data_IF_209260267074
#
_entry.id   IF_209260267074
#
_cell.length_a   1.000
_cell.length_b   1.000
_cell.length_c   1.000
_cell.angle_alpha   90.00
_cell.angle_beta   90.00
_cell.angle_gamma   90.00
#
_symmetry.space_group_name_H-M   'P 1'
#
loop_
_entity.id
_entity.type
_entity.pdbx_description
1 polymer ?
#
# COMPACT_ATOMS: atom_id res chain seq x y z
N UNK A 1 -15.99 20.46 22.39
CA UNK A 1 -15.31 20.38 21.45
C UNK A 1 -13.88 20.12 21.17
N UNK A 2 -14.02 18.77 20.58
CA UNK A 2 -12.92 18.42 20.42
C UNK A 2 -11.65 19.26 19.55
N UNK A 3 -10.58 19.40 20.44
CA UNK A 3 -9.60 20.06 19.75
C UNK A 3 -8.79 19.69 18.62
N UNK A 4 -8.83 20.20 17.18
CA UNK A 4 -8.17 19.24 15.93
C UNK A 4 -6.85 19.06 16.49
N UNK A 5 -6.22 18.19 16.75
CA UNK A 5 -4.66 17.98 16.86
C UNK A 5 -4.27 18.07 15.16
N UNK A 6 -2.77 18.75 15.16
CA UNK A 6 -2.24 18.57 14.04
C UNK A 6 -1.20 17.67 14.06
N UNK A 7 -0.31 17.47 13.12
CA UNK A 7 -0.42 16.02 12.49
C UNK A 7 1.00 15.87 13.22
N UNK A 8 1.29 16.92 13.70
CA UNK A 8 3.08 16.80 14.58
C UNK A 8 2.67 16.17 15.89
N UNK A 9 1.28 16.84 16.56
CA UNK A 9 0.98 16.31 18.01
C UNK A 9 0.23 14.97 17.63
N UNK A 10 -0.80 14.97 16.76
CA UNK A 10 -1.23 13.69 16.43
C UNK A 10 0.44 12.00 16.59
N UNK A 11 1.46 12.29 15.73
CA UNK A 11 2.33 11.81 15.44
C UNK A 11 3.16 11.37 16.86
N UNK A 12 3.41 12.47 17.81
CA UNK A 12 3.83 12.22 18.99
C UNK A 12 2.93 11.54 19.87
N UNK A 13 1.70 11.55 19.65
CA UNK A 13 0.51 10.75 20.93
C UNK A 13 0.89 9.06 20.11
N UNK A 14 0.59 8.74 18.50
CA UNK A 14 0.55 8.03 18.80
C UNK A 14 2.28 7.05 18.73
N UNK A 15 3.10 8.18 18.88
CA UNK A 15 4.46 7.22 18.87
C UNK A 15 4.75 7.25 20.21
N UNK A 16 3.63 7.56 21.26
CA UNK A 16 4.08 7.15 22.74
C UNK A 16 4.21 6.03 23.22
N UNK A 17 5.38 5.91 24.01
CA UNK A 17 5.65 4.60 25.04
C UNK A 17 4.64 4.49 26.02
N UNK A 18 3.53 5.69 26.28
CA UNK A 18 2.39 4.89 26.92
C UNK A 18 1.46 4.42 25.93
N UNK A 19 0.97 3.51 26.16
CA UNK A 19 0.16 2.28 25.33
C UNK A 19 -1.53 3.12 25.24
N UNK A 20 -1.89 3.82 26.67
CA UNK A 20 -3.29 4.61 26.37
C UNK A 20 -3.48 6.05 25.68
N UNK A 21 -2.27 6.70 25.72
CA UNK A 21 -2.09 7.50 24.88
C UNK A 21 -2.38 7.08 23.44
N UNK A 22 -1.55 5.99 23.24
CA UNK A 22 -1.51 6.05 21.95
C UNK A 22 -2.59 5.35 21.25
N UNK A 23 -3.02 4.70 21.83
CA UNK A 23 -4.80 4.42 21.89
C UNK A 23 -6.14 5.13 21.68
N UNK A 24 -5.89 5.84 22.39
CA UNK A 24 -6.86 7.01 22.83
C UNK A 24 -6.53 8.17 21.07
N UNK A 25 -5.37 8.29 20.77
CA UNK A 25 -4.99 9.03 19.70
C UNK A 25 -5.23 8.05 18.29
N UNK A 26 -5.53 7.03 17.85
CA UNK A 26 -6.40 6.32 17.08
C UNK A 26 -7.50 6.65 17.19
N UNK A 27 -8.14 6.12 18.79
CA UNK A 27 -9.41 6.50 18.82
C UNK A 27 -9.87 8.01 17.95
N UNK A 28 -9.21 8.89 18.35
CA UNK A 28 -9.65 10.15 17.68
C UNK A 28 -8.60 10.55 16.04
N UNK A 29 -8.55 9.66 15.71
CA UNK A 29 -8.69 9.40 13.85
C UNK A 29 -9.47 8.59 13.52
N UNK A 30 -10.42 7.84 14.10
CA UNK A 30 -11.49 7.03 13.58
C UNK A 30 -12.48 8.38 12.98
N UNK A 31 -12.87 9.00 14.40
CA UNK A 31 -13.67 9.87 13.84
C UNK A 31 -13.74 11.36 13.16
N UNK A 32 -11.99 11.51 13.40
CA UNK A 32 -11.37 12.60 12.21
C UNK A 32 -10.83 11.94 11.09
N UNK A 33 -10.89 10.98 10.58
CA UNK A 33 -10.00 10.25 9.96
C UNK A 33 -9.50 11.66 8.32
N UNK A 34 -8.15 11.63 7.94
CA UNK A 34 -7.75 12.26 7.22
C UNK A 34 -6.36 11.19 6.67
N UNK A 35 -6.24 11.64 4.96
CA UNK A 35 -4.98 11.19 4.50
C UNK A 35 -3.79 11.95 5.02
N UNK A 36 -3.47 12.79 6.21
CA UNK A 36 -3.04 12.87 6.79
C UNK A 36 -2.24 12.06 7.75
N UNK A 37 -3.10 11.56 8.37
CA UNK A 37 -2.71 10.00 9.55
C UNK A 37 -2.41 8.90 8.55
N UNK A 38 -2.11 8.80 7.64
CA UNK A 38 -1.44 7.39 7.07
C UNK A 38 0.33 7.14 7.21
N UNK A 39 0.73 8.12 7.11
CA UNK A 39 2.42 8.30 7.38
C UNK A 39 2.53 7.91 8.79
N UNK A 40 1.77 8.65 9.87
CA UNK A 40 1.75 8.22 10.76
C UNK A 40 1.70 6.38 11.31
N UNK A 41 0.51 6.51 10.97
CA UNK A 41 -0.19 4.93 11.05
C UNK A 41 0.55 3.79 10.59
N UNK A 42 1.21 4.20 9.17
CA UNK A 42 2.32 3.48 8.45
C UNK A 42 3.53 3.08 9.78
N UNK A 43 4.14 4.43 10.57
CA UNK A 43 5.26 4.76 11.28
C UNK A 43 4.87 3.53 12.65
N UNK A 44 3.44 3.59 13.21
CA UNK A 44 3.40 2.48 13.99
C UNK A 44 3.52 1.22 13.66
N UNK A 45 2.66 0.96 12.40
CA UNK A 45 3.11 -0.73 11.68
C UNK A 45 4.72 -0.27 11.68
N UNK A 46 5.51 -0.06 11.44
CA UNK A 46 6.36 -0.22 11.23
C UNK A 46 7.47 -0.24 12.02
N UNK A 47 7.11 0.12 13.35
CA UNK A 47 8.36 0.59 14.01
C UNK A 47 7.81 0.46 15.54
N UNK A 48 6.35 0.16 16.02
CA UNK A 48 5.98 0.15 17.27
C UNK A 48 6.04 -1.43 17.78
N UNK A 49 6.37 -1.06 19.19
CA UNK A 49 6.30 -2.59 19.55
C UNK A 49 5.42 -2.77 20.63
N UNK A 50 4.54 -2.28 20.49
CA UNK A 50 2.75 -2.40 20.70
C UNK A 50 1.58 -3.19 19.74
N UNK A 51 1.59 -4.75 20.16
CA UNK A 51 1.03 -5.10 19.15
C UNK A 51 -0.45 -4.89 18.89
N UNK A 52 -0.90 -4.57 19.86
CA UNK A 52 -2.57 -3.46 19.61
C UNK A 52 -2.85 -2.50 19.08
N UNK A 53 -1.50 -1.83 19.17
CA UNK A 53 -1.60 -0.35 18.28
C UNK A 53 -0.80 -1.11 16.98
N UNK A 54 -0.41 -1.76 16.33
CA UNK A 54 -0.30 -2.04 15.23
C UNK A 54 -1.84 -3.16 14.39
N UNK A 55 -2.48 -3.33 15.51
CA UNK A 55 -3.52 -4.34 14.94
C UNK A 55 -4.99 -3.21 14.46
N UNK A 56 -5.06 -2.03 15.22
CA UNK A 56 -5.80 -0.76 15.14
C UNK A 56 -5.31 -0.02 14.12
N UNK A 57 -4.22 0.17 14.23
CA UNK A 57 -3.49 0.92 12.97
C UNK A 57 -3.56 0.24 11.46
N UNK A 58 -3.97 -0.86 11.44
CA UNK A 58 -3.62 -1.70 10.25
C UNK A 58 -5.07 -2.02 10.03
N UNK A 59 -6.51 -1.70 10.68
CA UNK A 59 -7.57 -1.98 11.21
C UNK A 59 -8.28 -1.11 10.38
N UNK A 60 -7.64 0.38 10.85
CA UNK A 60 -7.70 1.69 10.26
C UNK A 60 -7.40 2.07 8.74
N UNK A 61 -6.36 1.81 8.84
CA UNK A 61 -5.46 1.65 7.42
C UNK A 61 -6.22 0.66 6.15
N UNK A 62 -6.85 -0.35 6.50
CA UNK A 62 -7.72 -0.96 5.65
C UNK A 62 -8.51 -1.22 5.10
N UNK A 63 -9.17 -0.02 6.17
CA UNK A 63 -11.06 0.76 5.78
C UNK A 63 -10.71 2.50 5.63
N UNK A 64 -9.88 2.85 4.87
CA UNK A 64 -9.05 4.28 5.21
C UNK A 64 -9.68 4.72 3.38
N UNK A 65 -10.85 5.47 3.25
CA UNK A 65 -11.34 6.02 2.06
C UNK A 65 -11.27 7.25 2.13
N UNK A 66 -10.54 7.91 2.34
CA UNK A 66 -10.00 9.31 2.46
C UNK A 66 -10.07 10.11 1.17
N UNK A 67 -10.30 11.50 0.89
CA UNK A 67 -9.35 11.84 -0.62
C UNK A 67 -8.03 12.13 -0.13
N UNK A 68 -7.39 11.28 -1.43
CA UNK A 68 -5.81 11.56 -1.83
C UNK A 68 -5.06 10.67 -0.40
N UNK A 69 -5.55 9.45 -0.12
CA UNK A 69 -5.49 8.31 0.62
C UNK A 69 -4.60 6.97 -0.49
N UNK A 70 -5.02 7.37 -1.72
CA UNK A 70 -3.99 6.68 -2.45
C UNK A 70 -2.82 7.29 -2.61
N UNK A 71 -2.53 8.34 -3.08
CA UNK A 71 -1.89 9.03 -3.24
C UNK A 71 -0.54 8.72 -2.03
N UNK A 72 -0.89 9.23 -1.02
CA UNK A 72 -0.20 8.97 0.24
C UNK A 72 0.41 7.21 0.61
N UNK A 73 -0.44 6.62 0.04
CA UNK A 73 -0.25 5.04 0.04
C UNK A 73 0.97 4.78 -0.69
N UNK A 74 0.83 5.24 -1.79
CA UNK A 74 1.78 4.79 -3.09
C UNK A 74 3.05 5.68 -2.44
N UNK A 75 3.09 6.71 -2.16
CA UNK A 75 4.15 8.02 -1.84
C UNK A 75 5.21 7.15 -0.94
N UNK A 76 4.35 6.17 0.47
CA UNK A 76 4.58 5.76 1.35
C UNK A 76 5.96 4.22 0.91
N UNK A 77 5.44 3.79 -0.88
CA UNK A 77 6.24 2.95 -0.70
C UNK A 77 7.82 2.79 -1.50
N UNK A 78 7.90 4.37 -1.35
CA UNK A 78 9.11 4.94 -2.09
C UNK A 78 10.01 5.25 -0.54
N UNK A 79 9.71 5.35 0.68
CA UNK A 79 10.22 5.28 1.61
C UNK A 79 10.34 4.76 2.18
N UNK A 80 12.27 4.44 2.41
CA UNK A 80 12.79 3.49 3.22
C UNK A 80 12.64 3.62 4.09
N UNK A 81 12.00 4.56 4.86
CA UNK A 81 11.53 3.95 6.52
C UNK A 81 10.19 2.67 6.19
N UNK A 82 9.21 2.96 5.58
CA UNK A 82 8.60 1.98 5.20
C UNK A 82 8.76 0.17 4.21
N UNK A 83 10.15 -0.25 4.04
CA UNK A 83 10.31 -0.93 3.15
C UNK A 83 9.74 -2.32 4.37
N UNK A 84 10.01 -2.27 5.01
CA UNK A 84 9.52 -3.66 5.99
C UNK A 84 8.34 -4.05 6.02
N UNK A 85 7.69 -2.92 5.27
CA UNK A 85 5.57 -3.38 5.16
C UNK A 85 5.54 -2.95 3.91
N UNK A 86 6.12 -2.75 2.86
CA UNK A 86 5.56 -2.59 1.69
C UNK A 86 4.55 -3.75 1.38
N UNK A 87 4.45 -4.97 1.43
CA UNK A 87 3.66 -5.98 1.43
C UNK A 87 2.32 -5.44 2.06
N UNK A 88 2.53 -5.20 3.04
CA UNK A 88 1.14 -4.69 4.07
C UNK A 88 0.66 -3.49 3.36
N UNK A 89 1.40 -2.20 2.58
CA UNK A 89 0.91 -1.31 2.18
C UNK A 89 0.02 -1.74 0.81
N UNK A 90 0.75 -2.77 -0.27
CA UNK A 90 0.10 -3.10 -1.41
C UNK A 90 -1.12 -3.34 -0.70
N UNK A 91 -1.32 -4.72 0.31
CA UNK A 91 -2.91 -4.74 0.89
C UNK A 91 -3.70 -3.59 0.85
N UNK A 92 -2.94 -2.69 2.01
CA UNK A 92 -4.26 -1.80 2.15
C UNK A 92 -4.67 -0.87 0.70
N UNK A 93 -4.30 -0.96 -0.11
CA UNK A 93 -4.40 -0.42 -1.77
C UNK A 93 -5.75 -0.92 -2.18
N UNK A 94 -5.40 -2.61 -2.45
CA UNK A 94 -6.52 -2.89 -2.99
C UNK A 94 -7.83 -3.44 -2.40
N UNK A 95 -7.36 -3.22 -0.46
CA UNK A 95 -8.68 -3.36 0.12
C UNK A 95 -9.61 -2.61 0.65
N UNK A 96 -8.72 -1.00 -0.14
CA UNK A 96 -9.72 -0.03 0.08
C UNK A 96 -9.80 0.69 -1.62
N UNK A 97 -10.09 -0.44 -2.20
CA UNK A 97 -10.26 -0.34 -3.19
C UNK A 97 -9.82 0.41 -4.36
N UNK A 98 -8.47 0.65 -4.29
CA UNK A 98 -7.49 1.70 -5.01
C UNK A 98 -7.08 0.87 -6.50
N UNK A 99 -7.21 2.21 -7.20
CA UNK A 99 -6.31 1.69 -8.53
C UNK A 99 -4.59 1.62 -8.77
N UNK A 100 -4.70 0.75 -9.73
CA UNK A 100 -3.20 0.59 -10.20
C UNK A 100 -3.25 1.74 -11.44
N UNK A 101 -4.06 2.49 -11.86
CA UNK A 101 -4.28 2.90 -12.71
C UNK A 101 -3.17 4.56 -12.77
N UNK A 102 -2.78 4.84 -13.55
CA UNK A 102 -1.22 5.80 -13.38
C UNK A 102 -0.11 5.55 -12.25
N UNK A 103 -0.15 4.30 -11.50
CA UNK A 103 0.77 4.11 -10.86
C UNK A 103 1.31 2.19 -11.23
N UNK A 104 0.74 1.30 -12.34
CA UNK A 104 0.70 0.35 -12.63
C UNK A 104 2.20 0.34 -12.61
N UNK A 105 3.06 0.80 -12.94
CA UNK A 105 4.57 0.55 -13.42
C UNK A 105 5.56 0.87 -12.28
N UNK A 106 5.00 1.19 -11.36
CA UNK A 106 5.63 1.31 -9.94
C UNK A 106 5.46 0.26 -8.95
N UNK A 107 3.68 -0.31 -8.53
CA UNK A 107 3.28 -0.92 -7.89
C UNK A 107 3.38 -2.80 -8.36
N UNK A 108 3.90 -2.86 -10.18
CA UNK A 108 4.20 -3.98 -10.71
C UNK A 108 5.69 -4.42 -9.92
N UNK A 109 7.05 -3.39 -9.54
CA UNK A 109 8.00 -3.10 -9.81
C UNK A 109 7.97 -3.37 -8.25
N UNK A 110 7.46 -2.64 -6.70
CA UNK A 110 7.47 -2.80 -5.94
C UNK A 110 6.55 -4.35 -5.34
N UNK A 111 5.51 -5.04 -6.09
CA UNK A 111 5.37 -6.32 -6.11
C UNK A 111 6.33 -7.28 -6.17
N UNK A 112 7.23 -7.47 -7.42
CA UNK A 112 8.53 -8.36 -7.90
C UNK A 112 9.41 -8.20 -6.68
N UNK A 113 9.70 -7.20 -6.30
CA UNK A 113 10.99 -6.74 -5.44
C UNK A 113 10.69 -7.44 -4.07
N UNK A 114 8.95 -7.19 -3.55
CA UNK A 114 8.82 -8.44 -2.55
C UNK A 114 8.79 -9.63 -2.49
N UNK A 115 8.49 -10.77 -3.65
CA UNK A 115 8.73 -11.95 -4.09
C UNK A 115 6.85 -12.54 -3.98
N UNK A 116 6.87 -13.74 -3.16
CA UNK A 116 5.26 -14.12 -3.80
C UNK A 116 4.19 -13.56 -3.39
N UNK A 117 4.42 -13.23 -2.10
CA UNK A 117 3.67 -12.06 -1.23
C UNK A 117 3.30 -10.58 -1.94
N UNK A 118 4.31 -10.14 -2.35
CA UNK A 118 3.93 -9.00 -2.90
C UNK A 118 3.18 -8.90 -4.34
N UNK A 119 3.56 -10.07 -5.24
CA UNK A 119 2.87 -10.43 -6.53
C UNK A 119 1.91 -10.74 -6.26
N UNK A 120 1.03 -11.44 -5.10
CA UNK A 120 0.12 -11.66 -4.74
C UNK A 120 -1.19 -11.11 -4.21
N UNK A 121 -0.30 -9.76 -3.34
CA UNK A 121 -1.18 -8.65 -3.31
C UNK A 121 -1.32 -7.67 -4.68
N UNK A 122 -0.37 -7.51 -5.42
CA UNK A 122 -0.61 -6.96 -6.42
C UNK A 122 -1.68 -7.23 -7.72
N UNK A 123 -1.77 -8.93 -7.59
CA UNK A 123 -2.79 -9.36 -8.19
C UNK A 123 -3.69 -9.08 -8.15
N UNK A 124 -4.25 -8.83 -6.20
CA UNK A 124 -5.38 -8.44 -5.67
C UNK A 124 -5.36 -7.52 -6.16
N UNK A 125 -4.89 -6.34 -6.65
CA UNK A 125 -5.23 -4.88 -7.11
C UNK A 125 -5.65 -5.08 -8.22
N UNK A 126 -5.10 -5.75 -9.26
CA UNK A 126 -5.42 -5.87 -10.50
C UNK A 126 -6.84 -6.25 -10.54
N UNK A 127 -7.37 -7.15 -9.78
CA UNK A 127 -8.74 -7.93 -9.82
C UNK A 127 -9.79 -6.79 -9.28
N UNK A 128 -9.54 -6.34 -8.38
CA UNK A 128 -10.40 -5.28 -7.60
C UNK A 128 -10.88 -4.05 -8.45
N UNK A 129 -10.55 -4.03 -9.84
CA UNK A 129 -10.56 -2.48 -10.50
C UNK A 129 -10.68 -2.82 -11.96
N UNK A 130 -12.08 -2.22 -12.53
CA UNK A 130 -12.18 -1.90 -13.78
C UNK A 130 -11.46 -0.37 -14.15
N UNK A 131 -9.97 -0.78 -13.94
CA UNK A 131 -9.15 0.09 -13.93
C UNK A 131 -8.99 0.66 -16.02
N UNK A 132 -9.11 1.80 -16.61
CA UNK A 132 -8.78 2.15 -17.76
C UNK A 132 -7.42 2.33 -17.75
N UNK A 133 -6.46 1.64 -18.42
CA UNK A 133 -4.84 2.19 -18.39
C UNK A 133 -4.42 3.08 -19.75
N UNK A 134 -3.50 3.56 -19.29
CA UNK A 134 -2.65 3.99 -20.60
C UNK A 134 -1.87 2.98 -21.31
N UNK A 135 -1.65 3.46 -23.12
CA UNK A 135 -0.55 2.51 -23.30
C UNK A 135 1.11 2.70 -22.62
N UNK A 136 1.09 3.76 -22.62
CA UNK A 136 2.36 3.94 -21.84
C UNK A 136 2.91 3.28 -20.39
N UNK A 137 1.15 2.90 -19.03
CA UNK A 137 1.34 2.50 -18.47
C UNK A 137 1.78 0.96 -18.72
N UNK A 138 1.27 0.26 -19.72
CA UNK A 138 1.10 -1.01 -20.17
C UNK A 138 3.22 -1.67 -20.56
N UNK A 139 3.05 -0.96 -21.56
CA UNK A 139 4.46 -0.54 -22.28
C UNK A 139 5.40 -0.74 -21.42
N UNK A 140 5.39 0.39 -19.97
CA UNK A 140 6.15 0.43 -19.03
C UNK A 140 5.96 -0.40 -18.11
N UNK A 141 5.45 -1.14 -17.85
CA UNK A 141 4.82 -2.34 -16.55
C UNK A 141 5.59 -3.83 -17.23
N UNK A 142 5.35 -4.09 -18.86
CA UNK A 142 5.76 -4.65 -19.43
C UNK A 142 6.97 -4.93 -19.90
N UNK A 143 7.64 -3.66 -19.73
CA UNK A 143 9.37 -3.98 -20.15
C UNK A 143 9.82 -4.23 -18.81
N UNK A 144 9.70 -3.56 -17.71
CA UNK A 144 9.68 -4.09 -16.43
C UNK A 144 10.18 -5.59 -16.27
N UNK A 145 8.79 -6.29 -16.74
CA UNK A 145 8.53 -7.84 -16.29
C UNK A 145 9.52 -8.49 -17.11
N UNK A 146 9.43 -8.62 -18.65
CA UNK A 146 10.64 -8.58 -19.93
C UNK A 146 11.88 -8.70 -19.50
N UNK A 147 12.51 -7.57 -18.92
CA UNK A 147 13.77 -7.30 -18.36
C UNK A 147 14.45 -8.31 -16.89
N UNK A 148 12.96 -8.29 -16.47
CA UNK A 148 13.32 -9.57 -14.86
C UNK A 148 14.02 -10.82 -15.25
N UNK A 149 15.19 -10.72 -14.51
CA UNK A 149 15.82 -11.82 -14.17
C UNK A 149 14.57 -13.13 -13.63
N UNK A 150 14.49 -14.17 -14.86
CA UNK A 150 13.34 -15.49 -14.02
C UNK A 150 14.39 -16.67 -13.13
N UNK A 151 15.37 -16.43 -13.31
CA UNK A 151 16.60 -17.97 -12.89
C UNK A 151 16.19 -17.91 -11.59
N UNK A 152 15.80 -16.63 -10.62
CA UNK A 152 16.44 -16.70 -9.50
C UNK A 152 14.67 -16.95 -8.59
N UNK A 153 13.74 -17.08 -9.07
CA UNK A 153 12.17 -17.43 -9.08
C UNK A 153 12.52 -18.68 -8.38
N UNK A 154 11.56 -18.66 -7.55
CA UNK A 154 11.01 -19.98 -6.86
C UNK A 154 9.69 -20.43 -8.16
N UNK A 155 9.11 -21.67 -8.21
CA UNK A 155 8.41 -22.42 -8.79
C UNK A 155 7.35 -21.61 -8.71
N UNK A 156 6.36 -21.17 -7.17
CA UNK A 156 5.41 -20.12 -7.33
C UNK A 156 5.31 -18.89 -7.47
N UNK A 157 6.89 -18.30 -7.70
CA UNK A 157 7.01 -17.24 -8.41
C UNK A 157 7.00 -16.73 -9.59
N UNK A 158 7.58 -18.09 -10.37
CA UNK A 158 7.09 -18.40 -11.73
C UNK A 158 5.58 -18.03 -12.27
N UNK A 159 5.03 -19.08 -11.60
CA UNK A 159 3.31 -19.03 -11.85
C UNK A 159 2.82 -17.36 -11.43
N UNK A 160 2.90 -16.65 -10.49
CA UNK A 160 1.94 -15.57 -10.23
C UNK A 160 2.96 -14.69 -11.15
N UNK A 161 4.37 -14.44 -11.37
CA UNK A 161 5.06 -13.97 -12.44
C UNK A 161 3.85 -13.97 -13.72
N UNK A 162 4.36 -14.70 -14.50
CA UNK A 162 3.13 -15.62 -15.54
C UNK A 162 1.41 -14.59 -15.61
N UNK A 163 1.14 -15.32 -14.74
CA UNK A 163 -0.02 -14.65 -14.64
C UNK A 163 -0.20 -12.86 -14.33
N UNK A 164 0.54 -12.65 -13.70
CA UNK A 164 0.64 -10.84 -13.76
C UNK A 164 0.89 -10.73 -15.34
N UNK A 165 1.52 -11.10 -16.03
CA UNK A 165 2.17 -10.61 -17.53
C UNK A 165 1.72 -10.92 -18.49
N UNK A 166 0.57 -11.80 -18.25
CA UNK A 166 -0.79 -11.99 -18.74
C UNK A 166 -1.94 -10.80 -18.71
N UNK A 167 -2.22 -10.94 -17.17
CA UNK A 167 -2.83 -9.87 -17.06
C UNK A 167 -3.28 -8.79 -17.54
N UNK A 168 -1.43 -7.73 -17.74
CA UNK A 168 -1.10 -6.48 -17.60
C UNK A 168 -1.15 -6.57 -19.20
N UNK A 169 -0.96 -7.59 -19.81
CA UNK A 169 -1.17 -7.74 -21.83
C UNK A 169 -2.23 -7.64 -22.07
N UNK A 170 -3.45 -8.31 -21.29
CA UNK A 170 -4.87 -8.17 -21.59
C UNK A 170 -5.91 -6.88 -20.93
N UNK A 171 -5.07 -5.74 -20.17
CA UNK A 171 -6.22 -4.46 -19.78
C UNK A 171 -6.05 -3.87 -20.76
N UNK A 172 -7.33 -3.20 -20.18
CA UNK A 172 -8.26 -2.53 -21.43
C UNK A 172 -7.76 -0.68 -20.93
N UNK A 173 -7.42 -0.57 -22.43
CA UNK A 173 -6.19 0.79 -22.57
C UNK A 173 -6.94 1.54 -23.42
N UNK A 174 -7.22 2.94 -23.09
CA UNK A 174 -7.91 4.27 -23.31
C UNK A 174 -6.74 4.33 -24.28
N UNK A 175 -7.51 4.57 -25.85
CA UNK A 175 -6.68 5.14 -26.83
C UNK A 175 -6.79 7.29 -26.45
#
# INVERSE_FOLDING_TARGET
>A
MSQKLSSTELRIQLMSSDESIALNAIEQLKINGRASAISPLLEVLASSDHLSMKKEAREMLSAMRVKNAEEELVQALFDNKFKSIQIEILQFLWSNGFSAAGQLHVLVEVAVKNGFQGMLEFMSILEVEEGVYSEEEQLGAMSFLRSTPQENLTREEKIIFNDILRTIDTLVINE
#
